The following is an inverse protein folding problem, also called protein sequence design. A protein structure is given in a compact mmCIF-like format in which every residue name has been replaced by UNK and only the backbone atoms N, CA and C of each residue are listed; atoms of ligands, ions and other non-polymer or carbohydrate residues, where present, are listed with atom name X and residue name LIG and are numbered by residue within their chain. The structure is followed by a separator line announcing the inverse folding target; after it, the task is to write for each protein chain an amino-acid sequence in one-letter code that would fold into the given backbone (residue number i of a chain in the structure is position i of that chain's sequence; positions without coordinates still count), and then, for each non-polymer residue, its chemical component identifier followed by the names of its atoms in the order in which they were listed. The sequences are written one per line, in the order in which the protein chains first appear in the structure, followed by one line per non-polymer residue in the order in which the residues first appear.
data_IF_218360046429
#
_entry.id   IF_218360046429
#
_cell.length_a   1.000
_cell.length_b   1.000
_cell.length_c   1.000
_cell.angle_alpha   90.00
_cell.angle_beta   90.00
_cell.angle_gamma   90.00
#
_symmetry.space_group_name_H-M   'P 1'
#
loop_
_entity.id
_entity.type
_entity.pdbx_description
1 polymer ?
#
# COMPACT_ATOMS: atom_id res chain seq x y z
N UNK A 1 13.70 9.19 -4.18
CA UNK A 1 12.59 8.29 -4.78
C UNK A 1 11.91 9.34 -6.02
N UNK A 2 11.63 10.41 -5.92
CA UNK A 2 11.20 11.41 -7.13
C UNK A 2 12.20 12.05 -8.01
N UNK A 3 13.67 11.67 -7.77
CA UNK A 3 14.52 12.11 -8.65
C UNK A 3 14.83 10.78 -9.88
N UNK A 4 14.07 10.02 -9.40
CA UNK A 4 14.67 9.03 -10.32
C UNK A 4 13.35 8.22 -11.45
N UNK A 5 12.36 8.37 -11.02
CA UNK A 5 11.05 8.07 -11.84
C UNK A 5 9.89 9.10 -11.28
N UNK A 6 9.16 9.59 -12.99
CA UNK A 6 8.32 10.39 -13.03
C UNK A 6 6.63 9.69 -12.22
N UNK A 7 6.61 8.36 -11.99
CA UNK A 7 5.47 7.29 -11.46
C UNK A 7 6.59 6.12 -10.49
N UNK A 8 5.46 6.41 -9.74
CA UNK A 8 5.88 4.50 -8.81
C UNK A 8 4.58 4.15 -9.03
N UNK A 9 5.03 2.49 -9.32
CA UNK A 9 4.18 1.28 -9.22
C UNK A 9 4.41 0.52 -8.25
N UNK A 10 3.64 0.46 -7.54
CA UNK A 10 3.31 -0.74 -6.09
C UNK A 10 3.01 -2.13 -6.40
N UNK A 11 3.79 -3.25 -6.14
CA UNK A 11 3.36 -3.98 -6.74
C UNK A 11 3.39 -4.95 -4.92
N UNK A 12 3.07 -6.10 -4.85
CA UNK A 12 2.53 -6.99 -3.88
C UNK A 12 1.85 -8.43 -4.59
N UNK A 13 2.51 -9.67 -4.07
CA UNK A 13 2.28 -11.25 -4.79
C UNK A 13 1.68 -11.12 -6.06
N UNK A 14 2.88 -10.08 -7.34
CA UNK A 14 2.22 -10.30 -8.75
C UNK A 14 1.50 -9.04 -9.12
N UNK A 15 0.81 -8.49 -7.62
CA UNK A 15 -0.30 -7.45 -8.92
C UNK A 15 0.44 -6.28 -8.41
N UNK A 16 -0.21 -5.46 -9.37
CA UNK A 16 -0.24 -3.62 -9.10
C UNK A 16 -0.97 -3.10 -8.18
N UNK A 17 -0.79 -2.78 -6.85
CA UNK A 17 -1.58 -2.12 -5.92
C UNK A 17 -1.82 -1.03 -5.84
N UNK A 18 -0.98 -0.11 -6.36
CA UNK A 18 -0.97 1.29 -6.14
C UNK A 18 0.40 1.87 -7.12
N UNK A 19 -0.40 3.19 -8.00
CA UNK A 19 0.49 3.85 -8.92
C UNK A 19 0.08 4.99 -8.49
N UNK A 20 1.49 5.86 -8.55
CA UNK A 20 0.75 7.35 -8.83
C UNK A 20 2.00 8.35 -8.42
N UNK A 21 1.97 9.31 -9.06
CA UNK A 21 3.64 10.10 -9.41
C UNK A 21 4.80 10.09 -8.68
N UNK A 22 5.68 9.84 -8.58
CA UNK A 22 6.95 10.05 -7.49
C UNK A 22 6.60 11.00 -6.57
N UNK A 23 6.08 12.35 -6.78
CA UNK A 23 6.48 13.45 -6.00
C UNK A 23 5.82 13.66 -4.70
N UNK A 24 4.08 12.84 -5.30
CA UNK A 24 3.07 12.58 -4.70
C UNK A 24 3.33 11.03 -3.47
N UNK A 25 3.82 10.39 -4.10
CA UNK A 25 4.07 9.00 -3.33
C UNK A 25 3.92 8.89 -1.91
N UNK A 26 5.01 9.66 -1.72
CA UNK A 26 4.97 9.69 0.25
C UNK A 26 3.94 10.58 1.13
N UNK A 27 2.93 11.36 -0.04
CA UNK A 27 1.81 11.85 0.96
C UNK A 27 0.58 11.52 0.55
N UNK A 28 0.64 11.06 -0.88
CA UNK A 28 -0.63 10.63 -1.15
C UNK A 28 -0.86 8.97 -1.27
N UNK A 29 -0.23 8.58 -0.67
CA UNK A 29 -0.30 6.84 -1.08
C UNK A 29 -1.62 6.86 -0.04
N UNK A 30 -2.58 5.76 -0.86
CA UNK A 30 -3.67 5.20 0.03
C UNK A 30 -3.43 3.69 -0.10
N UNK A 31 -2.72 3.00 -0.35
CA UNK A 31 -2.96 1.54 0.07
C UNK A 31 -2.02 1.28 1.26
N UNK A 32 -2.91 0.67 2.22
CA UNK A 32 -1.96 0.00 4.11
C UNK A 32 -0.88 -0.70 3.23
N UNK A 33 -0.29 -1.44 1.87
CA UNK A 33 1.42 -2.11 2.28
C UNK A 33 2.10 -0.76 1.60
N UNK A 34 1.68 0.46 0.89
CA UNK A 34 2.11 1.18 0.37
C UNK A 34 2.51 2.29 1.74
N UNK A 35 1.65 2.23 2.87
CA UNK A 35 2.18 2.84 3.99
C UNK A 35 3.10 2.13 4.87
N UNK A 36 3.21 1.01 4.68
CA UNK A 36 4.31 0.18 5.17
C UNK A 36 5.16 -0.33 4.76
N UNK A 37 5.49 -0.01 3.23
CA UNK A 37 6.91 0.69 2.69
C UNK A 37 7.28 1.91 3.27
N UNK A 38 6.57 2.60 3.26
CA UNK A 38 7.18 4.09 3.75
C UNK A 38 7.26 4.35 4.91
N UNK A 39 6.79 3.33 5.50
CA UNK A 39 7.19 3.21 7.28
C UNK A 39 8.38 2.74 7.53
N UNK A 40 8.64 1.67 6.72
CA UNK A 40 10.09 0.93 6.82
C UNK A 40 11.29 1.78 6.35
N UNK A 41 11.13 2.93 5.70
CA UNK A 41 12.19 3.50 5.42
C UNK A 41 13.11 4.15 6.48
N UNK A 42 14.06 4.29 6.33
CA UNK A 42 14.71 4.81 7.82
C UNK A 42 15.14 6.51 7.90
N UNK A 43 14.56 6.77 9.31
CA UNK A 43 14.80 8.30 9.65
C UNK A 43 16.08 8.53 10.37
N UNK A 44 16.66 9.42 9.85
CA UNK A 44 17.58 9.99 10.92
C UNK A 44 16.90 10.34 11.77
N UNK A 45 18.18 9.71 12.84
CA UNK A 45 17.73 9.67 14.12
C UNK A 45 16.92 11.22 15.35
N UNK A 46 17.63 12.42 14.26
CA UNK A 46 16.36 13.33 14.74
C UNK A 46 15.25 13.39 14.74
N UNK A 47 14.77 12.88 13.92
CA UNK A 47 13.37 12.70 13.87
C UNK A 47 12.99 11.90 14.11
N UNK A 48 13.38 10.91 14.54
CA UNK A 48 12.56 9.36 15.22
C UNK A 48 11.42 9.26 16.00
N UNK A 49 10.83 10.94 16.62
CA UNK A 49 9.76 11.33 17.47
C UNK A 49 8.39 11.33 16.51
N UNK A 50 8.44 11.59 15.43
CA UNK A 50 7.21 12.09 14.30
C UNK A 50 6.50 10.98 13.84
N UNK A 51 6.92 9.34 13.81
CA UNK A 51 6.96 8.62 12.80
C UNK A 51 5.88 7.35 13.36
N UNK A 52 5.02 7.01 13.43
CA UNK A 52 3.67 6.14 13.72
C UNK A 52 4.28 4.85 12.74
N UNK A 53 4.82 3.91 13.21
CA UNK A 53 5.39 3.16 12.51
C UNK A 53 4.19 1.96 12.46
N UNK A 54 3.48 2.04 10.62
CA UNK A 54 2.14 0.79 10.66
C UNK A 54 3.16 -0.17 10.50
N UNK A 55 2.82 -1.28 12.08
CA UNK A 55 3.81 -2.61 12.07
C UNK A 55 2.80 -3.64 11.28
N UNK A 56 3.23 -4.08 10.31
CA UNK A 56 3.16 -5.31 9.17
C UNK A 56 3.32 -6.61 10.18
N UNK A 57 2.40 -7.16 10.68
CA UNK A 57 2.25 -8.21 11.61
C UNK A 57 2.23 -9.75 10.37
N UNK A 58 2.91 -10.64 10.86
CA UNK A 58 3.05 -11.40 10.14
C UNK A 58 4.03 -11.98 8.70
N UNK A 59 4.32 -13.13 8.21
CA UNK A 59 5.45 -13.11 7.28
C UNK A 59 4.25 -12.94 5.46
N UNK A 60 4.98 -12.64 5.00
CA UNK A 60 4.18 -12.47 3.63
C UNK A 60 4.18 -14.32 3.20
N UNK A 61 2.72 -14.77 2.51
CA UNK A 61 1.93 -15.58 1.69
C UNK A 61 2.52 -15.70 0.71
N UNK A 62 2.54 -17.62 0.94
CA UNK A 62 3.34 -17.70 -0.71
C UNK A 62 2.55 -17.53 -1.59
N UNK A 63 3.48 -17.48 -2.92
CA UNK A 63 3.52 -16.82 -3.66
C UNK A 63 2.56 -17.89 -4.88
N UNK A 64 2.67 -18.75 -4.74
CA UNK A 64 2.51 -19.75 -5.62
C UNK A 64 1.06 -19.97 -5.45
N UNK A 65 0.31 -20.30 -4.11
CA UNK A 65 -1.27 -20.43 -3.46
C UNK A 65 -1.34 -18.83 -2.93
N UNK A 66 -1.84 -17.79 -4.12
CA UNK A 66 -1.86 -16.45 -2.64
C UNK A 66 -3.24 -16.95 -2.04
N UNK A 67 -3.68 -16.30 -1.53
CA UNK A 67 -4.90 -15.97 -0.78
C UNK A 67 -5.81 -15.32 -1.84
N UNK A 68 -7.18 -16.04 -1.26
CA UNK A 68 -8.31 -15.34 -2.14
C UNK A 68 -8.57 -13.96 -1.97
N UNK A 69 -9.80 -13.07 -2.62
CA UNK A 69 -9.55 -11.43 -2.54
C UNK A 69 -8.68 -11.01 -2.84
N UNK A 70 -8.36 -9.97 -1.98
CA UNK A 70 -7.21 -9.13 -1.79
C UNK A 70 -5.86 -9.83 -1.27
N UNK A 71 -4.73 -9.90 -2.00
CA UNK A 71 -3.88 -11.06 -1.91
C UNK A 71 -2.74 -9.98 -0.59
N UNK A 72 -3.45 -8.88 -0.11
CA UNK A 72 -2.83 -8.18 1.31
C UNK A 72 -3.02 -8.25 2.69
N UNK A 73 -5.04 -8.87 2.50
CA UNK A 73 -5.94 -8.86 3.60
C UNK A 73 -4.85 -9.78 4.54
N UNK A 74 -4.07 -10.64 4.41
CA UNK A 74 -4.06 -11.27 5.64
C UNK A 74 -2.40 -10.42 6.72
N UNK A 75 -2.23 -9.35 6.10
CA UNK A 75 -1.20 -9.07 6.59
C UNK A 75 -1.55 -7.08 6.74
N UNK A 76 -2.82 -7.10 6.12
CA UNK A 76 -3.42 -5.63 6.40
C UNK A 76 -4.17 -5.21 7.51
N UNK A 77 -3.77 -3.77 7.91
CA UNK A 77 -4.23 -3.99 9.23
C UNK A 77 -5.38 -2.92 9.04
N UNK A 78 -5.94 -2.87 7.77
CA UNK A 78 -7.50 -2.08 8.11
C UNK A 78 -8.45 -3.37 7.42
N UNK A 79 -7.97 -5.05 7.21
CA UNK A 79 -8.62 -6.05 6.86
C UNK A 79 -10.52 -5.75 6.61
N UNK A 80 -11.51 -6.14 5.81
CA UNK A 80 -12.60 -5.82 6.23
C UNK A 80 -13.12 -7.33 5.26
N UNK A 81 -14.72 -7.36 5.45
CA UNK A 81 -14.98 -8.68 5.50
C UNK A 81 -14.27 -9.28 3.84
N UNK A 82 -15.20 -8.43 3.21
CA UNK A 82 -14.85 -8.24 1.77
C UNK A 82 -13.43 -8.48 0.91
N UNK A 83 -12.31 -7.84 1.57
CA UNK A 83 -11.29 -8.38 1.45
C UNK A 83 -10.56 -9.68 1.30
N UNK A 84 -11.53 -10.45 2.46
CA UNK A 84 -10.96 -11.79 2.03
C UNK A 84 -11.81 -12.72 0.90
N UNK A 85 -12.87 -11.93 0.30
CA UNK A 85 -13.58 -12.47 -0.67
C UNK A 85 -13.96 -12.22 -2.43
N UNK A 86 -13.25 -11.27 -2.20
CA UNK A 86 -13.49 -10.02 -3.58
C UNK A 86 -11.82 -9.76 -3.70
N UNK A 87 -11.40 -9.70 -5.07
CA UNK A 87 -9.50 -8.93 -5.41
C UNK A 87 -10.30 -7.79 -6.05
N UNK A 88 -9.58 -6.80 -5.06
CA UNK A 88 -10.12 -5.37 -5.48
C UNK A 88 -9.55 -5.11 -7.12
N UNK A 89 -10.86 -4.37 -7.76
CA UNK A 89 -9.89 -3.46 -8.77
C UNK A 89 -9.00 -2.01 -8.86
N UNK A 90 -8.17 -2.76 -9.63
CA UNK A 90 -7.17 -1.10 -9.64
C UNK A 90 -8.24 -0.31 -10.50
N UNK A 91 -8.81 0.50 -9.95
CA UNK A 91 -9.26 2.23 -10.50
C UNK A 91 -9.09 3.27 -9.69
N UNK A 92 -8.94 4.28 -10.60
CA UNK A 92 -8.77 5.54 -10.20
C UNK A 92 -9.25 6.25 -8.89
N UNK A 93 -8.81 6.91 -8.27
CA UNK A 93 -9.02 7.76 -6.70
C UNK A 93 -8.94 8.73 -6.97
N UNK A 94 -7.89 9.53 -7.15
CA UNK A 94 -7.63 10.28 -8.03
C UNK A 94 -6.68 10.82 -9.18
N UNK A 95 -6.72 12.02 -9.45
CA UNK A 95 -6.25 11.92 -11.37
C UNK A 95 -4.69 11.63 -11.18
N UNK A 96 -4.64 10.08 -12.03
CA UNK A 96 -3.31 9.63 -12.43
C UNK A 96 -3.00 8.57 -11.12
N UNK A 97 -3.59 8.29 -10.01
CA UNK A 97 -3.55 8.18 -9.18
C UNK A 97 -4.67 6.47 -8.72
N UNK A 98 -3.67 5.35 -9.24
CA UNK A 98 -3.88 4.35 -9.30
C UNK A 98 -4.36 3.23 -8.01
N UNK A 99 -5.33 2.70 -7.32
CA UNK A 99 -5.21 2.22 -6.22
C UNK A 99 -6.20 0.92 -6.45
N UNK A 100 -5.47 -0.54 -6.16
CA UNK A 100 -6.10 -1.88 -6.01
C UNK A 100 -6.79 -2.00 -4.21
N UNK A 101 -7.54 -1.34 -3.59
CA UNK A 101 -7.78 -1.50 -2.08
C UNK A 101 -9.76 -1.04 -1.92
N UNK A 102 -10.35 -2.07 -1.54
CA UNK A 102 -11.95 -2.04 -1.33
C UNK A 102 -12.23 -0.31 -0.44
N UNK A 103 -11.10 0.08 0.37
CA UNK A 103 -11.62 0.96 1.31
C UNK A 103 -10.53 2.57 1.08
N UNK A 104 -9.81 2.58 -0.15
CA UNK A 104 -8.85 3.49 -0.97
C UNK A 104 -10.22 5.17 -1.49
N UNK A 105 -9.66 6.05 -0.34
CA UNK A 105 -10.78 6.47 -0.68
C UNK A 105 -11.26 7.39 0.58
N UNK A 106 -11.36 6.11 1.59
CA UNK A 106 -12.32 6.25 3.02
C UNK A 106 -11.77 6.39 4.14
N UNK A 107 -10.00 6.50 3.89
CA UNK A 107 -8.93 6.90 5.08
C UNK A 107 -8.22 8.24 4.24
N UNK A 108 -7.86 9.50 4.76
CA UNK A 108 -6.48 9.95 4.95
C UNK A 108 -5.61 8.99 5.73
N UNK A 109 -4.22 9.59 5.70
CA UNK A 109 -3.32 8.59 6.28
C UNK A 109 -3.13 9.27 7.96
#
# INVERSE_FOLDING_TARGET
MSYMADRIAVMYLGKIVEVLDAGGFTSRSCHPYSWALLAAVPVPEVRKGDFEREILYGEPPNAVNPPDGCRFHPRCPRVKAICREKEPELREVEDGHLVACHLAGQFER
#
